data_IF_836898944784
#
_entry.id   IF_836898944784
#
_cell.length_a   1.000
_cell.length_b   1.000
_cell.length_c   1.000
_cell.angle_alpha   90.00
_cell.angle_beta   90.00
_cell.angle_gamma   90.00
#
_symmetry.space_group_name_H-M   'P 1'
#
loop_
_entity.id
_entity.type
_entity.pdbx_description
1 polymer ?
#
# COMPACT_ATOMS: atom_id res chain seq x y z
N UNK A 1 -53.80 -10.12 -47.86
CA UNK A 1 -53.50 -9.16 -48.06
C UNK A 1 -52.66 -8.49 -46.76
N UNK A 2 -51.35 -7.50 -46.96
CA UNK A 2 -50.55 -7.34 -45.92
C UNK A 2 -50.50 -6.23 -45.55
N UNK A 3 -50.18 -5.84 -43.97
CA UNK A 3 -49.73 -4.26 -43.22
C UNK A 3 -49.13 -4.56 -42.05
N UNK A 4 -48.23 -4.92 -41.93
CA UNK A 4 -46.78 -4.49 -41.33
C UNK A 4 -47.03 -2.88 -40.37
N UNK A 5 -46.67 -3.68 -39.11
CA UNK A 5 -45.69 -2.05 -38.45
C UNK A 5 -44.94 -2.61 -37.90
N UNK A 6 -43.51 -1.99 -38.25
CA UNK A 6 -42.32 -2.53 -37.23
C UNK A 6 -42.11 -0.95 -36.28
N UNK A 7 -41.28 -1.21 -34.88
CA UNK A 7 -41.14 -0.17 -34.93
C UNK A 7 -40.17 -0.38 -33.54
N UNK A 8 -38.74 -0.55 -33.05
CA UNK A 8 -37.94 -0.31 -31.75
C UNK A 8 -37.08 -1.16 -31.30
N UNK A 9 -35.91 -1.12 -32.36
CA UNK A 9 -34.61 -1.64 -32.02
C UNK A 9 -33.90 -1.18 -31.05
N UNK A 10 -33.80 -1.54 -29.87
CA UNK A 10 -32.46 -1.57 -29.13
C UNK A 10 -31.66 -0.93 -29.24
N UNK A 11 -31.62 0.49 -28.58
CA UNK A 11 -30.36 1.12 -28.80
C UNK A 11 -29.23 1.19 -27.25
N UNK A 12 -29.23 -0.04 -26.64
CA UNK A 12 -28.34 -0.27 -25.78
C UNK A 12 -27.16 0.40 -25.58
N UNK A 13 -26.73 1.59 -25.59
CA UNK A 13 -25.38 1.85 -25.38
C UNK A 13 -24.53 1.24 -24.97
N UNK A 14 -24.02 0.35 -24.31
CA UNK A 14 -23.02 -0.52 -23.74
C UNK A 14 -21.94 0.01 -22.60
N UNK A 15 -22.30 1.22 -21.58
CA UNK A 15 -21.62 1.52 -20.65
C UNK A 15 -22.06 -0.15 -19.46
N UNK A 16 -21.03 -0.55 -19.39
CA UNK A 16 -21.50 -1.98 -18.40
C UNK A 16 -21.89 -1.16 -16.87
N UNK A 17 -22.86 -0.59 -16.79
CA UNK A 17 -22.98 0.24 -15.25
C UNK A 17 -22.60 -0.84 -14.69
N UNK A 18 -21.62 -0.97 -13.89
CA UNK A 18 -21.27 -2.12 -12.73
C UNK A 18 -21.98 -1.54 -11.59
N UNK A 19 -23.00 -2.42 -11.04
CA UNK A 19 -23.94 -2.35 -9.78
C UNK A 19 -23.29 -2.02 -8.44
N UNK A 20 -23.76 -1.13 -7.72
CA UNK A 20 -23.19 -1.73 -6.34
C UNK A 20 -24.09 -2.52 -5.51
N UNK A 21 -23.50 -4.33 -6.02
CA UNK A 21 -23.55 -5.40 -5.19
C UNK A 21 -22.96 -5.42 -4.10
N UNK A 22 -23.28 -6.75 -3.18
CA UNK A 22 -22.17 -6.55 -2.08
C UNK A 22 -20.87 -7.25 -2.65
N UNK A 23 -19.84 -6.55 -3.23
CA UNK A 23 -18.04 -6.67 -4.09
C UNK A 23 -17.53 -7.81 -3.09
N UNK A 24 -17.63 -8.34 -2.08
CA UNK A 24 -16.63 -9.13 -1.38
C UNK A 24 -17.44 -10.92 -1.06
N UNK A 25 -17.82 -11.01 -1.84
CA UNK A 25 -19.05 -12.86 -1.47
C UNK A 25 -17.44 -13.49 -1.27
N UNK A 26 -16.46 -13.14 -1.24
CA UNK A 26 -15.48 -13.98 -1.21
C UNK A 26 -13.80 -13.21 -0.18
N UNK A 27 -13.19 -13.97 0.66
CA UNK A 27 -12.39 -13.38 1.23
C UNK A 27 -11.07 -13.28 -0.28
N UNK A 28 -11.12 -14.47 -0.76
CA UNK A 28 -10.24 -14.89 -1.99
C UNK A 28 -10.03 -13.83 -3.49
N UNK A 29 -11.47 -13.61 -3.64
CA UNK A 29 -11.95 -13.37 -5.00
C UNK A 29 -11.16 -11.60 -5.33
N UNK A 30 -10.33 -11.76 -6.41
CA UNK A 30 -9.79 -10.84 -6.72
C UNK A 30 -10.82 -9.19 -6.76
N UNK A 31 -10.24 -8.01 -6.36
CA UNK A 31 -11.09 -6.95 -6.23
C UNK A 31 -11.70 -6.63 -7.84
N UNK A 32 -10.86 -6.93 -9.06
CA UNK A 32 -11.60 -6.91 -10.40
C UNK A 32 -10.99 -7.90 -11.53
N UNK A 33 -11.48 -7.99 -11.96
CA UNK A 33 -10.81 -9.07 -13.24
C UNK A 33 -9.84 -8.46 -14.06
N UNK A 34 -8.75 -9.10 -13.94
CA UNK A 34 -7.50 -8.68 -15.32
C UNK A 34 -7.95 -8.85 -16.36
N UNK A 35 -7.86 -8.35 -17.54
CA UNK A 35 -7.66 -8.04 -19.01
C UNK A 35 -6.77 -7.49 -19.89
N UNK A 36 -6.18 -8.13 -21.06
CA UNK A 36 -5.39 -8.04 -21.73
C UNK A 36 -5.23 -6.60 -22.19
N UNK A 37 -6.53 -5.49 -21.96
CA UNK A 37 -5.96 -4.11 -22.28
C UNK A 37 -5.04 -3.43 -20.98
N UNK A 38 -5.51 -4.34 -19.91
CA UNK A 38 -4.64 -3.68 -18.21
C UNK A 38 -3.54 -4.12 -18.43
N UNK A 39 -2.76 -4.56 -19.36
CA UNK A 39 -1.08 -4.96 -19.30
C UNK A 39 -0.31 -3.45 -19.60
N UNK A 40 -0.73 -3.03 -20.12
CA UNK A 40 -0.02 -1.52 -20.58
C UNK A 40 -0.11 -0.38 -19.30
N UNK A 41 -1.45 -0.51 -18.55
CA UNK A 41 -1.48 0.24 -17.15
C UNK A 41 -0.94 -0.36 -16.14
N UNK A 42 -0.52 -1.87 -16.27
CA UNK A 42 0.08 -2.88 -15.17
C UNK A 42 1.43 -1.84 -15.12
N UNK A 43 2.06 -2.37 -16.71
CA UNK A 43 3.18 -1.78 -17.01
C UNK A 43 3.74 -0.40 -16.37
N UNK A 44 3.18 0.76 -16.78
CA UNK A 44 3.29 1.87 -16.42
C UNK A 44 3.35 1.68 -14.94
N UNK A 45 1.94 1.09 -14.03
CA UNK A 45 2.62 1.70 -12.91
C UNK A 45 3.62 0.79 -11.91
N UNK A 46 4.15 -0.43 -12.56
CA UNK A 46 5.34 -1.07 -12.50
C UNK A 46 6.56 0.03 -12.36
N UNK A 47 6.49 0.92 -13.33
CA UNK A 47 7.66 1.91 -14.13
C UNK A 47 7.43 2.64 -13.27
N UNK A 48 6.25 3.13 -12.11
CA UNK A 48 6.07 4.10 -11.45
C UNK A 48 6.37 3.77 -9.87
N UNK A 49 6.63 2.26 -9.53
CA UNK A 49 6.85 1.77 -8.70
C UNK A 49 8.46 1.71 -8.43
N UNK A 50 8.92 1.06 -9.31
CA UNK A 50 9.98 0.99 -10.20
C UNK A 50 11.17 1.88 -9.28
N UNK A 51 10.81 2.84 -10.90
CA UNK A 51 11.66 4.64 -10.46
C UNK A 51 11.11 5.27 -9.69
N UNK A 52 9.92 5.19 -8.53
CA UNK A 52 9.67 6.21 -7.38
C UNK A 52 10.24 5.53 -6.37
N UNK A 53 10.51 4.43 -5.78
CA UNK A 53 10.13 3.39 -4.54
C UNK A 53 11.35 2.70 -4.51
N UNK A 54 12.04 2.10 -5.64
CA UNK A 54 13.23 1.36 -5.63
C UNK A 54 14.30 2.04 -6.30
N UNK A 55 13.89 2.71 -7.57
CA UNK A 55 15.38 3.22 -7.98
C UNK A 55 15.51 5.03 -7.70
N UNK A 56 16.26 4.89 -6.99
CA UNK A 56 16.24 6.47 -6.22
C UNK A 56 16.63 7.74 -8.02
N UNK A 57 15.21 8.65 -7.93
CA UNK A 57 15.12 9.20 -9.40
C UNK A 57 16.55 9.74 -9.56
N UNK A 58 17.12 10.15 -8.12
CA UNK A 58 18.41 11.08 -8.13
C UNK A 58 19.51 10.01 -8.49
N UNK A 59 19.84 8.62 -8.71
CA UNK A 59 20.71 8.05 -9.81
C UNK A 59 20.37 8.27 -11.15
N UNK A 60 19.10 8.07 -11.56
CA UNK A 60 18.82 7.95 -12.56
C UNK A 60 18.69 10.05 -13.63
N UNK A 61 19.00 10.58 -12.75
CA UNK A 61 18.81 11.99 -13.11
C UNK A 61 19.70 12.87 -12.26
N UNK A 62 20.91 12.46 -12.11
CA UNK A 62 22.24 13.60 -11.78
C UNK A 62 22.16 15.20 -11.86
N UNK A 63 21.71 15.49 -11.02
CA UNK A 63 21.45 16.90 -10.37
C UNK A 63 19.88 17.61 -10.40
N UNK A 64 19.23 16.32 -10.42
CA UNK A 64 17.83 16.48 -9.42
C UNK A 64 17.67 16.24 -8.00
N UNK A 65 18.21 16.98 -7.35
CA UNK A 65 18.11 16.44 -5.89
C UNK A 65 16.53 16.91 -5.29
N UNK A 66 16.18 15.92 -5.07
CA UNK A 66 14.72 16.22 -4.55
C UNK A 66 14.23 15.57 -2.83
N UNK A 67 15.81 15.04 -2.80
CA UNK A 67 16.09 14.98 -1.24
C UNK A 67 15.81 16.36 0.07
N UNK A 68 15.61 16.82 -0.32
CA UNK A 68 15.44 18.55 -0.47
C UNK A 68 16.61 18.59 1.20
N UNK A 69 17.77 17.91 1.46
CA UNK A 69 18.92 18.02 2.10
C UNK A 69 18.77 17.00 3.34
N UNK A 70 18.09 16.06 3.47
CA UNK A 70 17.41 14.87 4.20
C UNK A 70 18.10 13.62 3.55
N UNK A 71 18.76 12.82 5.14
CA UNK A 71 19.34 11.51 4.46
C UNK A 71 18.85 10.64 4.98
N UNK A 72 19.06 9.38 4.44
CA UNK A 72 18.22 8.20 5.00
C UNK A 72 16.57 7.58 4.60
N UNK A 73 15.97 7.06 5.40
CA UNK A 73 14.61 6.99 4.25
C UNK A 73 13.90 8.27 4.35
N UNK A 74 14.20 9.04 5.15
CA UNK A 74 13.49 10.46 5.08
C UNK A 74 13.68 11.42 3.48
N UNK A 75 14.65 11.09 3.01
CA UNK A 75 15.31 11.65 1.45
C UNK A 75 14.35 11.31 0.44
N UNK A 76 13.33 10.17 0.40
CA UNK A 76 12.21 9.91 -0.24
C UNK A 76 11.25 10.22 0.06
N UNK A 77 10.35 11.14 0.79
CA UNK A 77 9.29 11.68 1.18
C UNK A 77 8.80 12.19 0.37
N UNK A 78 9.05 13.04 0.11
CA UNK A 78 8.29 13.72 -1.50
C UNK A 78 7.63 13.27 -2.43
N UNK A 79 8.95 12.13 -2.61
CA UNK A 79 8.91 11.03 -3.56
C UNK A 79 8.20 10.20 -3.86
N UNK A 80 7.59 9.68 -2.65
CA UNK A 80 6.69 8.43 -2.16
C UNK A 80 5.07 9.55 -2.15
N UNK A 81 4.95 10.51 -2.30
CA UNK A 81 3.87 11.49 -2.16
C UNK A 81 3.81 11.66 -3.76
N UNK A 82 4.50 11.95 -4.57
CA UNK A 82 4.14 11.65 -6.07
C UNK A 82 3.86 10.47 -6.84
N UNK A 83 5.01 9.65 -6.43
CA UNK A 83 4.61 8.13 -6.99
C UNK A 83 2.95 7.75 -6.23
N UNK A 84 2.63 7.97 -5.14
CA UNK A 84 1.47 7.49 -4.68
C UNK A 84 -0.14 7.90 -5.55
N UNK A 85 0.33 9.47 -5.73
CA UNK A 85 -0.33 10.29 -6.94
C UNK A 85 -0.25 9.77 -8.07
N UNK A 86 1.19 9.59 -8.71
CA UNK A 86 0.99 8.86 -10.03
C UNK A 86 0.26 8.02 -10.10
N UNK A 87 0.45 6.57 -8.75
CA UNK A 87 -0.75 5.51 -9.09
C UNK A 87 -2.03 5.39 -8.99
N UNK A 88 -2.49 6.79 -8.11
CA UNK A 88 -4.02 6.94 -8.13
C UNK A 88 -4.03 7.90 -10.10
N UNK A 89 -3.47 8.21 -10.33
CA UNK A 89 -3.70 8.39 -11.76
C UNK A 89 -3.47 7.52 -12.94
N UNK A 90 -2.75 6.55 -12.73
CA UNK A 90 -2.67 5.04 -13.41
C UNK A 90 -3.79 4.58 -13.38
N UNK A 91 -4.72 4.41 -11.82
CA UNK A 91 -6.04 3.66 -11.62
C UNK A 91 -6.84 4.17 -12.49
N UNK A 92 -7.12 5.63 -12.35
CA UNK A 92 -8.01 6.26 -12.27
C UNK A 92 -8.28 6.88 -13.88
N UNK A 93 -7.10 6.99 -15.00
CA UNK A 93 -6.75 7.59 -16.07
C UNK A 93 -6.45 6.61 -17.32
N UNK A 94 -5.70 5.41 -17.05
CA UNK A 94 -5.35 4.49 -17.18
C UNK A 94 -6.08 3.54 -17.49
N UNK A 95 -6.09 3.02 -16.33
CA UNK A 95 -7.24 1.47 -16.45
C UNK A 95 -8.40 2.19 -15.84
N UNK A 96 -9.35 3.12 -15.83
CA UNK A 96 -9.89 3.61 -15.97
C UNK A 96 -11.05 2.90 -14.87
N UNK A 97 -10.12 2.49 -13.85
CA UNK A 97 -11.12 2.05 -12.86
C UNK A 97 -11.41 3.06 -11.56
N UNK A 98 -12.53 2.34 -10.44
CA UNK A 98 -12.87 3.38 -9.19
C UNK A 98 -11.56 2.44 -8.11
N UNK A 99 -11.18 4.29 -7.30
CA UNK A 99 -10.48 3.63 -6.43
C UNK A 99 -10.75 2.24 -5.27
N UNK A 100 -12.00 1.89 -5.27
CA UNK A 100 -12.54 1.04 -4.26
C UNK A 100 -12.00 -0.41 -5.18
N UNK A 101 -11.30 -0.19 -6.42
CA UNK A 101 -10.42 -1.20 -6.91
C UNK A 101 -8.91 -1.24 -5.83
N UNK A 102 -8.63 -0.03 -5.53
CA UNK A 102 -7.20 -0.30 -4.35
C UNK A 102 -7.92 0.00 -3.17
N UNK A 103 -9.16 -0.43 -2.50
CA UNK A 103 -9.82 -0.76 -1.22
C UNK A 103 -9.70 0.58 -0.79
N UNK A 104 -10.07 1.51 -1.52
CA UNK A 104 -9.96 2.97 -1.00
C UNK A 104 -11.61 3.42 -0.63
N UNK A 105 -12.11 2.37 0.29
CA UNK A 105 -13.36 2.84 0.67
C UNK A 105 -13.88 3.21 2.15
N UNK A 106 -14.37 3.89 2.32
CA UNK A 106 -15.08 4.63 3.22
C UNK A 106 -15.11 3.60 4.83
N UNK A 107 -14.25 4.05 5.82
CA UNK A 107 -14.28 2.85 6.60
C UNK A 107 -15.32 3.08 7.77
N UNK A 108 -15.77 1.66 8.47
CA UNK A 108 -16.55 1.70 9.18
C UNK A 108 -16.26 1.60 10.33
N UNK A 109 -17.14 1.91 11.64
CA UNK A 109 -16.20 1.18 13.11
C UNK A 109 -15.74 0.44 13.13
N UNK A 110 -15.99 -1.06 12.82
CA UNK A 110 -15.57 -2.17 13.13
C UNK A 110 -14.06 -2.58 11.69
N UNK A 111 -13.81 -1.10 11.36
CA UNK A 111 -12.67 -1.35 9.96
C UNK A 111 -11.34 -1.10 11.44
N UNK A 112 -12.15 0.17 11.95
CA UNK A 112 -11.18 1.26 13.22
C UNK A 112 -10.94 0.10 14.11
N UNK A 113 -12.18 -0.89 14.78
CA UNK A 113 -11.58 -1.65 15.62
C UNK A 113 -10.34 -2.33 15.60
N UNK A 114 -10.68 -3.29 14.53
CA UNK A 114 -9.84 -4.68 13.83
C UNK A 114 -8.41 -3.54 13.65
N UNK A 115 -8.17 -2.70 13.32
CA UNK A 115 -6.72 -1.97 12.57
C UNK A 115 -6.56 -1.40 14.15
N UNK A 116 -7.07 -1.64 15.55
CA UNK A 116 -6.15 -1.21 16.42
C UNK A 116 -6.10 -2.57 17.50
N UNK A 117 -7.11 -3.68 17.28
CA UNK A 117 -6.97 -4.88 17.23
C UNK A 117 -5.48 -5.56 17.24
N UNK A 118 -5.52 -5.43 15.29
CA UNK A 118 -4.40 -5.99 14.71
C UNK A 118 -3.41 -5.23 15.02
N UNK A 119 -3.06 -3.83 15.48
CA UNK A 119 -2.04 -2.93 15.89
C UNK A 119 -1.46 -3.52 17.50
N UNK A 120 -2.28 -4.09 18.33
CA UNK A 120 -2.29 -4.31 19.89
C UNK A 120 -1.62 -5.91 19.56
N UNK A 121 -1.92 -7.04 18.86
CA UNK A 121 -1.23 -8.09 18.46
C UNK A 121 0.19 -7.59 17.60
N UNK A 122 -0.13 -6.69 16.98
CA UNK A 122 1.82 -6.63 16.52
C UNK A 122 3.02 -6.01 17.80
N UNK A 123 2.31 -4.90 18.08
CA UNK A 123 2.79 -4.26 18.93
C UNK A 123 3.09 -5.77 20.64
N UNK A 124 2.54 -6.41 20.96
CA UNK A 124 2.88 -7.04 21.80
C UNK A 124 3.61 -8.45 21.35
N UNK A 125 3.76 -8.75 20.16
CA UNK A 125 4.75 -9.74 19.53
C UNK A 125 6.09 -8.41 19.39
N UNK A 126 5.84 -7.28 18.63
CA UNK A 126 7.58 -7.01 18.57
C UNK A 126 8.02 -6.64 20.18
N UNK A 127 7.76 -6.27 20.94
CA UNK A 127 8.01 -6.26 22.04
C UNK A 127 8.20 -7.66 22.97
N UNK A 128 7.80 -9.02 22.77
CA UNK A 128 8.19 -10.29 22.83
C UNK A 128 9.49 -10.69 21.75
N UNK A 129 9.66 -10.75 20.77
CA UNK A 129 10.87 -10.66 19.98
C UNK A 129 11.96 -9.97 20.03
N UNK A 130 11.61 -8.31 20.65
CA UNK A 130 12.75 -7.92 20.82
C UNK A 130 13.33 -8.09 22.44
N UNK A 131 12.65 -9.21 23.01
CA UNK A 131 13.53 -9.46 24.53
C UNK A 131 14.42 -11.12 23.61
N UNK A 132 13.94 -11.50 22.80
CA UNK A 132 14.87 -12.82 22.22
C UNK A 132 16.01 -12.15 21.21
N UNK A 133 15.42 -11.40 20.37
CA UNK A 133 16.94 -10.70 19.54
C UNK A 133 16.03 -8.95 19.58
N UNK A 134 16.85 -8.36 20.45
CA UNK A 134 16.79 -6.90 20.12
C UNK A 134 17.84 -6.65 18.83
N UNK A 135 16.52 -5.33 18.23
CA UNK A 135 17.57 -4.55 16.86
C UNK A 135 18.73 -4.08 17.49
N UNK A 136 19.51 -4.23 16.96
CA UNK A 136 20.90 -3.78 17.08
C UNK A 136 20.68 -2.12 16.88
N UNK A 137 21.85 -1.18 17.08
CA UNK A 137 21.93 0.21 16.58
C UNK A 137 21.73 0.18 14.95
N UNK A 138 21.57 0.85 14.25
CA UNK A 138 21.50 0.62 12.78
C UNK A 138 21.48 2.35 12.45
N UNK A 139 22.37 2.64 11.21
CA UNK A 139 22.23 3.85 10.35
C UNK A 139 20.85 4.42 9.86
N UNK A 140 19.72 3.54 9.34
CA UNK A 140 18.71 3.36 9.17
C UNK A 140 17.61 4.14 10.21
N UNK A 141 17.83 3.64 11.77
CA UNK A 141 16.55 4.22 12.90
C UNK A 141 17.61 5.55 13.38
N UNK A 142 18.73 5.76 13.56
CA UNK A 142 19.54 6.60 13.33
C UNK A 142 19.16 7.87 12.82
N UNK A 143 19.39 7.53 11.61
CA UNK A 143 18.78 9.03 10.68
C UNK A 143 16.99 9.32 11.03
N UNK A 144 16.57 8.26 11.50
CA UNK A 144 14.63 8.26 10.98
C UNK A 144 14.91 9.52 12.91
N UNK A 145 15.56 8.96 13.89
CA UNK A 145 15.54 9.50 15.22
C UNK A 145 15.74 11.14 15.65
N UNK A 146 17.07 11.32 14.60
CA UNK A 146 17.64 12.29 14.51
C UNK A 146 16.66 13.66 13.92
N UNK A 147 15.47 13.20 12.90
CA UNK A 147 14.07 14.91 12.21
C UNK A 147 13.84 15.23 13.37
N UNK A 148 13.75 14.37 14.94
CA UNK A 148 13.03 15.42 15.96
C UNK A 148 11.21 14.72 15.54
N UNK A 149 10.58 15.50 16.66
CA UNK A 149 9.83 14.85 16.88
C UNK A 149 8.72 15.11 15.35
N UNK A 150 8.62 16.27 14.89
CA UNK A 150 8.07 16.70 14.05
C UNK A 150 8.50 16.21 12.67
N UNK A 151 9.73 16.00 12.41
CA UNK A 151 10.24 15.16 10.95
C UNK A 151 9.79 13.86 11.09
N UNK A 152 9.81 12.94 12.34
CA UNK A 152 9.83 12.01 12.33
C UNK A 152 7.73 11.39 12.36
N UNK A 153 7.12 12.60 12.73
CA UNK A 153 5.76 12.26 12.65
C UNK A 153 5.31 12.21 11.05
N UNK A 154 5.83 13.34 10.57
CA UNK A 154 6.05 13.47 8.55
C UNK A 154 6.36 12.36 8.14
N UNK A 155 7.47 11.66 8.70
CA UNK A 155 7.51 10.63 7.55
C UNK A 155 6.61 9.33 8.67
N UNK A 156 6.20 8.58 9.24
CA UNK A 156 5.27 8.22 9.77
C UNK A 156 4.02 8.36 8.93
N UNK A 157 3.56 9.46 8.66
CA UNK A 157 2.30 9.59 8.11
C UNK A 157 2.47 9.31 6.97
N UNK A 158 3.52 10.13 6.32
CA UNK A 158 4.03 9.56 4.61
C UNK A 158 4.04 8.20 4.40
N UNK A 159 4.92 7.52 5.16
CA UNK A 159 4.96 6.05 5.43
C UNK A 159 3.92 5.02 5.12
N UNK A 160 3.26 5.30 5.84
CA UNK A 160 2.31 4.70 6.57
C UNK A 160 0.59 5.19 5.44
N UNK A 161 0.75 6.19 4.52
CA UNK A 161 -0.04 6.29 3.13
C UNK A 161 0.41 5.51 2.37
N UNK A 162 1.61 6.74 1.72
CA UNK A 162 2.10 6.38 -0.01
C UNK A 162 2.57 4.78 0.60
N UNK A 163 3.26 4.46 1.06
CA UNK A 163 3.59 2.38 0.92
C UNK A 163 2.15 1.79 0.82
N UNK A 164 1.32 2.06 2.07
CA UNK A 164 -0.20 1.13 1.36
C UNK A 164 -1.06 1.80 0.71
N UNK A 165 -0.97 2.78 0.35
CA UNK A 165 -1.20 3.08 -1.24
C UNK A 165 -0.33 2.32 -3.02
N UNK A 166 1.20 2.00 -2.54
CA UNK A 166 1.93 1.16 -3.67
C UNK A 166 1.33 -0.69 -3.43
N UNK A 167 1.66 -0.49 -2.03
CA UNK A 167 1.69 -2.33 -1.77
C UNK A 167 0.55 -2.95 -1.99
N UNK A 168 -0.46 -2.29 -0.67
CA UNK A 168 -1.43 -3.03 -0.28
C UNK A 168 -2.75 -2.22 -1.49
N UNK A 169 -2.72 -1.11 -2.02
CA UNK A 169 -3.55 -0.64 -2.60
C UNK A 169 -3.37 -1.15 -3.87
N UNK A 170 -2.13 -0.77 -4.84
CA UNK A 170 -1.93 -1.09 -6.07
C UNK A 170 -1.59 -2.46 -6.21
N UNK A 171 -0.03 -2.86 -5.81
CA UNK A 171 0.79 -3.92 -6.34
C UNK A 171 -0.26 -5.38 -5.54
N UNK A 172 -0.32 -5.46 -4.60
CA UNK A 172 -1.43 -6.70 -4.22
C UNK A 172 -2.28 -7.22 -4.82
N UNK A 173 -3.14 -5.64 -4.94
CA UNK A 173 -4.81 -6.05 -6.09
C UNK A 173 -4.36 -6.13 -7.43
N UNK A 174 -3.59 -5.60 -8.34
CA UNK A 174 -3.25 -5.75 -9.28
C UNK A 174 -2.17 -7.49 -9.90
N UNK A 175 -1.30 -7.48 -9.07
CA UNK A 175 -1.20 -9.14 -8.58
C UNK A 175 -2.06 -10.30 -8.64
N UNK A 176 -2.87 -9.59 -7.49
CA UNK A 176 -3.99 -10.42 -6.97
C UNK A 176 -4.98 -10.80 -8.48
N UNK A 177 -5.44 -9.50 -8.88
CA UNK A 177 -6.14 -9.86 -10.15
C UNK A 177 -5.38 -10.40 -11.29
N UNK A 178 -3.98 -10.44 -11.95
CA UNK A 178 -3.57 -11.09 -12.77
C UNK A 178 -3.59 -12.62 -12.51
N UNK A 179 -2.84 -12.93 -11.25
CA UNK A 179 -2.89 -14.53 -10.73
C UNK A 179 -4.35 -15.17 -10.58
N UNK A 180 -5.51 -14.30 -10.16
CA UNK A 180 -6.62 -14.42 -10.15
C UNK A 180 -6.82 -15.26 -8.41
N UNK A 181 -5.69 -14.92 -7.55
CA UNK A 181 -6.03 -14.99 -6.27
C UNK A 181 -5.80 -13.87 -5.14
N UNK A 182 -6.30 -13.24 -4.54
CA UNK A 182 -5.63 -12.08 -3.72
C UNK A 182 -4.59 -12.62 -2.53
N UNK A 183 -5.01 -13.70 -1.89
CA UNK A 183 -3.43 -14.08 -1.16
C UNK A 183 -2.03 -14.01 -1.54
N UNK A 184 -2.68 -14.84 -3.38
CA UNK A 184 -0.58 -14.46 -3.80
C UNK A 184 -0.44 -13.11 -4.03
N UNK A 185 -1.62 -12.66 -4.38
CA UNK A 185 -1.28 -11.16 -4.41
C UNK A 185 -0.48 -10.37 -3.15
N UNK A 186 -1.21 -10.46 -2.13
CA UNK A 186 -0.83 -9.91 -1.02
C UNK A 186 0.26 -10.60 -0.41
N UNK A 187 0.91 -11.87 -0.99
CA UNK A 187 2.08 -11.99 -0.92
C UNK A 187 2.78 -11.99 -1.64
N UNK A 188 2.49 -11.95 -2.76
CA UNK A 188 3.82 -11.18 -4.08
C UNK A 188 4.16 -9.77 -3.02
N UNK A 189 3.42 -9.00 -3.05
CA UNK A 189 3.42 -7.64 -2.49
C UNK A 189 4.23 -7.38 -0.88
N UNK A 190 4.22 -8.19 -0.29
CA UNK A 190 4.55 -8.61 0.85
C UNK A 190 6.18 -8.61 0.98
N UNK A 191 6.02 -9.56 -0.28
CA UNK A 191 7.65 -10.11 -0.41
C UNK A 191 8.55 -9.05 -0.89
N UNK A 192 8.09 -8.32 -2.31
CA UNK A 192 8.82 -7.02 -2.49
C UNK A 192 8.65 -5.84 -1.47
N UNK A 193 7.59 -5.74 -0.81
CA UNK A 193 8.09 -4.87 0.80
C UNK A 193 8.76 -5.38 2.01
N UNK A 194 9.00 -6.38 1.71
CA UNK A 194 9.74 -6.76 2.89
C UNK A 194 11.53 -6.23 2.94
N UNK A 195 11.81 -7.21 1.71
CA UNK A 195 13.12 -6.51 1.21
C UNK A 195 13.78 -5.62 1.38
N UNK A 196 13.59 -4.44 0.82
CA UNK A 196 14.21 -2.98 1.53
C UNK A 196 14.06 -3.04 2.51
N UNK A 197 13.05 -3.55 3.75
CA UNK A 197 13.41 -3.50 4.84
C UNK A 197 14.77 -4.21 5.83
N UNK A 198 14.66 -5.52 5.03
CA UNK A 198 15.70 -6.44 5.68
C UNK A 198 17.24 -5.68 5.43
N UNK A 199 17.43 -4.75 4.14
CA UNK A 199 18.26 -4.64 3.31
C UNK A 199 19.11 -3.47 4.26
N UNK A 200 17.68 -2.10 4.65
CA UNK A 200 17.93 -1.30 5.42
C UNK A 200 18.51 -1.17 6.92
N UNK A 201 17.24 -2.55 7.55
CA UNK A 201 17.36 -2.52 9.45
C UNK A 201 17.62 -3.50 9.67
N UNK A 202 18.56 -4.50 8.82
CA UNK A 202 19.06 -5.98 9.16
C UNK A 202 18.19 -7.12 9.25
N UNK A 203 18.29 -8.37 9.27
CA UNK A 203 17.69 -9.59 9.26
C UNK A 203 16.73 -9.72 10.75
N UNK A 204 17.12 -9.06 11.80
CA UNK A 204 16.52 -8.97 13.03
C UNK A 204 15.16 -8.10 12.55
N UNK A 205 14.87 -7.42 11.84
CA UNK A 205 13.29 -6.74 11.33
C UNK A 205 12.57 -7.49 11.00
N UNK A 206 12.81 -8.75 10.41
CA UNK A 206 11.86 -9.77 10.05
C UNK A 206 11.35 -10.63 11.16
N UNK A 207 11.96 -10.89 12.25
CA UNK A 207 11.49 -11.04 13.43
C UNK A 207 11.03 -10.51 14.37
N UNK A 208 11.60 -8.76 14.58
CA UNK A 208 10.67 -8.04 15.17
C UNK A 208 9.10 -7.18 14.91
N UNK A 209 9.29 -7.07 13.38
CA UNK A 209 8.25 -6.23 12.30
C UNK A 209 7.79 -6.70 11.58
N UNK A 210 8.19 -7.88 11.18
CA UNK A 210 7.40 -8.86 9.87
C UNK A 210 5.19 -9.04 10.26
N UNK A 211 5.59 -9.51 11.72
CA UNK A 211 4.50 -10.01 11.93
C UNK A 211 3.35 -8.56 12.44
N UNK A 212 3.89 -7.12 12.08
CA UNK A 212 3.11 -6.13 11.41
C UNK A 212 3.18 -5.64 10.57
N UNK A 213 3.53 -6.17 9.81
CA UNK A 213 3.83 -6.17 8.71
C UNK A 213 2.77 -6.96 7.85
N UNK A 214 2.66 -8.55 8.78
CA UNK A 214 1.12 -9.86 8.34
C UNK A 214 0.15 -8.66 8.67
N UNK A 215 0.24 -8.28 9.72
CA UNK A 215 -0.71 -7.61 10.51
C UNK A 215 -1.45 -6.65 9.87
N UNK A 216 -1.06 -5.84 8.91
CA UNK A 216 -1.17 -4.84 7.94
C UNK A 216 -2.08 -5.32 6.87
N UNK A 217 -1.24 -6.78 6.12
CA UNK A 217 -2.09 -7.32 4.79
C UNK A 217 -3.19 -8.46 5.34
N UNK A 218 -3.22 -8.59 7.16
CA UNK A 218 -4.68 -9.38 7.32
C UNK A 218 -5.83 -8.33 7.53
N UNK A 219 -5.42 -7.23 8.19
CA UNK A 219 -6.27 -6.13 7.82
C UNK A 219 -6.68 -5.79 6.19
N UNK A 220 -6.28 -5.75 5.51
CA UNK A 220 -6.55 -5.58 3.79
C UNK A 220 -7.41 -6.87 3.42
N UNK A 221 -7.07 -7.85 3.75
CA UNK A 221 -7.41 -9.11 3.54
C UNK A 221 -8.93 -9.40 4.19
N UNK A 222 -9.29 -8.95 5.42
CA UNK A 222 -10.21 -9.33 6.30
C UNK A 222 -10.99 -8.36 6.09
N UNK A 223 -11.00 -7.44 6.06
CA UNK A 223 -11.69 -5.90 6.14
C UNK A 223 -11.78 -5.25 4.86
N UNK A 224 -11.22 -5.44 3.93
CA UNK A 224 -10.92 -4.83 2.44
C UNK A 224 -10.89 -3.20 2.86
N UNK A 225 -10.24 -2.75 3.04
CA UNK A 225 -10.48 -1.32 3.47
C UNK A 225 -8.81 -0.82 3.83
N UNK A 226 -8.42 0.44 3.01
CA UNK A 226 -7.06 0.80 2.64
C UNK A 226 -6.93 1.39 4.21
N UNK A 227 -7.88 2.51 4.12
CA UNK A 227 -7.47 3.37 5.04
C UNK A 227 -7.67 2.74 6.60
N UNK A 228 -8.18 1.38 6.60
CA UNK A 228 -7.61 0.99 8.51
C UNK A 228 -6.54 0.14 8.10
N UNK A 229 -5.50 -0.05 6.83
CA UNK A 229 -4.64 -0.66 6.90
C UNK A 229 -3.23 0.68 6.81
N UNK A 230 -3.47 1.65 6.55
CA UNK A 230 -3.05 3.03 6.98
C UNK A 230 -3.36 3.37 8.15
N UNK A 231 -4.39 3.02 8.85
CA UNK A 231 -4.27 3.71 10.71
C UNK A 231 -3.42 2.77 11.33
N UNK A 232 -3.34 1.29 10.41
CA UNK A 232 -2.33 -0.05 11.60
C UNK A 232 -1.04 0.08 11.59
N UNK A 233 -0.89 0.87 9.65
CA UNK A 233 1.02 1.37 10.14
C UNK A 233 1.23 1.95 11.04
N UNK A 234 0.29 3.41 10.98
CA UNK A 234 0.70 4.60 11.42
C UNK A 234 0.84 3.99 12.69
N UNK A 235 -0.12 2.99 13.58
CA UNK A 235 0.06 3.05 14.63
C UNK A 235 1.45 2.09 15.35
N UNK A 236 1.44 0.96 13.93
CA UNK A 236 2.53 0.04 14.32
C UNK A 236 4.44 0.89 14.04
N UNK A 237 3.96 1.88 13.50
CA UNK A 237 5.03 2.81 13.59
C UNK A 237 5.81 3.51 14.11
N UNK A 238 4.36 4.08 15.26
CA UNK A 238 4.27 4.88 16.19
C UNK A 238 5.49 4.67 17.32
N UNK A 239 5.41 3.45 17.80
CA UNK A 239 6.71 3.36 19.00
C UNK A 239 7.88 4.12 18.75
N UNK A 240 8.52 4.45 17.49
CA UNK A 240 9.77 5.26 16.62
C UNK A 240 9.89 6.53 17.38
N UNK A 241 8.58 6.67 17.79
CA UNK A 241 8.28 8.43 18.47
C UNK A 241 8.79 8.53 20.19
N UNK A 242 8.87 6.93 20.97
CA UNK A 242 9.25 7.02 22.34
C UNK A 242 11.35 7.33 21.90
N UNK A 243 11.66 6.64 21.54
CA UNK A 243 13.33 7.31 21.39
C UNK A 243 14.05 8.50 20.99
N UNK A 244 12.59 9.01 20.43
CA UNK A 244 13.02 10.17 19.03
C UNK A 244 12.15 11.15 20.59
N UNK A 245 11.41 11.65 21.21
CA UNK A 245 11.19 12.03 22.87
C UNK A 245 11.84 12.51 23.59
N UNK A 246 12.23 10.58 24.16
CA UNK A 246 13.55 10.53 24.74
C UNK A 246 14.95 11.16 25.07
N UNK A 247 15.46 11.18 23.97
CA UNK A 247 16.72 11.61 23.23
C UNK A 247 17.65 11.06 23.45
#
# INVERSE_FOLDING_TARGET
MATTTQGGTNGATGATQESPGPWYTRVNDPTFRFAPRDVVALLAGLAVVLLVYEARVNDIFPGLDLSLGLTGPASTTLLKWVGAALLLAVVLVLERRRLATMLLVRPTGKDVSFAVYAFGVAIVWSWLASMIWPQGANEGQDSITGLGVGGVLILLITAAVTEEIVYRGYLAERFGALLRSRWIGAAVSLAIFVVPHVVVFGPSWLLIHLVGSLAIVTVVLVRCNLWAAMLTHLLVNAPILIPTILG
#
